data_IF_839464776847
#
_entry.id   IF_839464776847
#
_cell.length_a   1.000
_cell.length_b   1.000
_cell.length_c   1.000
_cell.angle_alpha   90.00
_cell.angle_beta   90.00
_cell.angle_gamma   90.00
#
_symmetry.space_group_name_H-M   'P 1'
#
loop_
_entity.id
_entity.type
_entity.pdbx_description
1 polymer ?
#
# COMPACT_ATOMS: atom_id res chain seq x y z
N UNK A 1 7.53 -7.60 -9.33
CA UNK A 1 6.98 -7.48 -8.37
C UNK A 1 7.75 -7.77 -6.82
N UNK A 2 7.55 -7.04 -6.19
CA UNK A 2 8.41 -7.32 -5.19
C UNK A 2 8.19 -8.23 -4.02
N UNK A 3 8.55 -10.00 -4.51
CA UNK A 3 8.58 -10.35 -3.43
C UNK A 3 9.90 -10.29 -2.39
N UNK A 4 10.72 -9.02 -2.89
CA UNK A 4 11.86 -9.05 -2.19
C UNK A 4 11.23 -7.40 -0.82
N UNK A 5 10.34 -7.69 -0.76
CA UNK A 5 10.32 -6.24 0.13
C UNK A 5 10.72 -6.90 1.29
N UNK A 6 11.52 -5.89 1.59
CA UNK A 6 12.09 -6.19 3.72
C UNK A 6 10.61 -5.49 4.94
N UNK A 7 9.87 -6.18 5.43
CA UNK A 7 9.39 -5.46 6.44
C UNK A 7 9.94 -5.42 7.26
N UNK A 8 9.71 -3.99 8.36
CA UNK A 8 10.02 -3.83 9.24
C UNK A 8 9.71 -3.45 10.31
N UNK A 9 10.01 -4.20 11.86
CA UNK A 9 9.37 -3.62 13.00
C UNK A 9 9.44 -2.27 13.52
N UNK A 10 9.07 -1.96 14.73
CA UNK A 10 9.54 -0.71 15.60
C UNK A 10 11.05 -0.34 15.39
N UNK A 11 11.28 -1.63 15.65
CA UNK A 11 13.15 -1.20 16.10
C UNK A 11 13.60 -1.33 14.86
N UNK A 12 13.63 -1.51 13.54
CA UNK A 12 14.20 -1.61 12.50
C UNK A 12 14.59 -2.99 11.97
N UNK A 13 14.03 -3.78 12.99
CA UNK A 13 14.49 -5.79 12.54
C UNK A 13 13.82 -6.19 11.59
N UNK A 14 14.07 -6.81 10.73
CA UNK A 14 13.17 -7.18 9.86
C UNK A 14 12.32 -8.17 10.02
N UNK A 15 11.39 -8.16 9.95
CA UNK A 15 10.26 -9.82 10.28
C UNK A 15 10.33 -10.86 9.61
N UNK A 16 10.95 -11.97 10.29
CA UNK A 16 10.57 -12.89 9.76
C UNK A 16 9.80 -13.81 9.98
N UNK A 17 8.76 -13.67 10.61
CA UNK A 17 7.73 -14.84 11.44
C UNK A 17 7.05 -15.36 9.70
N UNK A 18 7.79 -16.46 9.06
CA UNK A 18 6.59 -16.54 8.05
C UNK A 18 5.48 -16.44 8.28
N UNK A 19 4.33 -16.74 8.94
CA UNK A 19 2.84 -16.36 8.81
C UNK A 19 2.52 -14.74 8.83
N UNK A 20 3.21 -14.38 9.64
CA UNK A 20 3.21 -12.78 9.13
C UNK A 20 3.47 -11.74 8.27
N UNK A 21 4.94 -12.65 7.48
CA UNK A 21 4.95 -12.16 5.94
C UNK A 21 4.01 -12.76 4.86
N UNK A 22 3.35 -13.84 5.30
CA UNK A 22 2.27 -13.74 3.91
C UNK A 22 1.54 -13.35 4.31
N UNK A 23 1.14 -12.60 5.18
CA UNK A 23 -0.22 -11.75 5.65
C UNK A 23 -0.20 -10.40 4.84
N UNK A 24 1.14 -9.91 5.00
CA UNK A 24 1.66 -8.80 4.81
C UNK A 24 1.60 -9.21 3.05
N UNK A 25 2.13 -9.72 2.86
CA UNK A 25 2.44 -10.12 1.39
C UNK A 25 1.04 -10.22 0.30
N UNK A 26 0.46 -10.74 0.95
CA UNK A 26 -1.51 -10.89 0.29
C UNK A 26 -1.85 -9.27 0.89
N UNK A 27 -1.89 -8.78 1.86
CA UNK A 27 -2.34 -7.80 2.06
C UNK A 27 -1.60 -6.76 0.89
N UNK A 28 -0.52 -6.76 0.62
CA UNK A 28 0.57 -5.83 -0.30
C UNK A 28 -0.05 -6.07 -1.65
N UNK A 29 -0.34 -7.29 -1.95
CA UNK A 29 -1.15 -7.71 -3.04
C UNK A 29 -2.15 -7.52 -3.69
N UNK A 30 -2.88 -7.50 -2.78
CA UNK A 30 -4.54 -6.92 -2.69
C UNK A 30 -4.52 -5.39 -2.89
N UNK A 31 -3.60 -4.66 -1.92
CA UNK A 31 -3.43 -2.83 -2.00
C UNK A 31 -3.26 -2.41 -3.57
N UNK A 32 -2.24 -3.30 -3.89
CA UNK A 32 -1.83 -2.70 -5.16
C UNK A 32 -2.57 -2.62 -6.12
N UNK A 33 -3.52 -3.99 -6.18
CA UNK A 33 -4.54 -4.48 -7.34
C UNK A 33 -5.35 -3.35 -7.44
N UNK A 34 -5.74 -2.63 -5.59
CA UNK A 34 -6.86 -2.27 -5.80
C UNK A 34 -6.58 -0.50 -6.09
N UNK A 35 -5.42 0.48 -5.52
CA UNK A 35 -4.83 1.27 -5.89
C UNK A 35 -5.16 1.27 -7.76
N UNK A 36 -4.32 0.16 -7.83
CA UNK A 36 -3.95 -0.17 -9.80
C UNK A 36 -5.53 0.50 -9.92
N UNK A 37 -6.47 -0.37 -9.45
CA UNK A 37 -7.89 -0.63 -10.50
C UNK A 37 -7.93 0.94 -10.26
N UNK A 38 -8.18 2.12 -8.92
CA UNK A 38 -8.89 3.23 -8.81
C UNK A 38 -8.10 4.25 -9.64
N UNK A 39 -6.67 4.17 -9.96
CA UNK A 39 -6.22 4.54 -10.49
C UNK A 39 -6.51 4.64 -11.88
N UNK A 40 -6.84 3.81 -12.49
CA UNK A 40 -7.12 3.72 -14.02
C UNK A 40 -8.33 4.14 -14.02
N UNK A 41 -9.32 3.76 -13.45
CA UNK A 41 -10.47 4.74 -13.09
C UNK A 41 -10.48 6.32 -13.87
N UNK A 42 -9.71 6.75 -12.33
CA UNK A 42 -9.41 7.89 -12.59
C UNK A 42 -9.07 8.94 -13.35
N UNK A 43 -8.24 7.80 -14.18
CA UNK A 43 -7.69 8.71 -15.54
C UNK A 43 -8.79 8.50 -16.56
N UNK A 44 -9.16 7.55 -16.75
CA UNK A 44 -10.88 7.36 -17.71
C UNK A 44 -11.88 8.00 -17.39
N UNK A 45 -12.20 8.54 -16.26
CA UNK A 45 -12.98 9.63 -15.87
C UNK A 45 -12.73 11.08 -15.80
N UNK A 46 -11.35 11.31 -16.42
CA UNK A 46 -10.73 12.94 -16.73
C UNK A 46 -9.94 13.11 -15.35
N UNK A 47 -9.89 12.04 -14.44
CA UNK A 47 -8.85 12.69 -13.33
C UNK A 47 -7.47 12.97 -14.27
N UNK A 48 -6.60 14.00 -14.16
CA UNK A 48 -4.96 13.76 -14.18
C UNK A 48 -4.19 12.84 -13.63
N UNK A 49 -3.33 12.11 -13.79
CA UNK A 49 -2.14 10.99 -13.09
C UNK A 49 -1.88 12.11 -12.10
N UNK A 50 -1.25 12.89 -12.43
CA UNK A 50 -0.70 13.15 -10.93
C UNK A 50 -1.13 14.03 -9.98
N UNK A 51 -2.96 14.42 -10.36
CA UNK A 51 -3.74 14.45 -9.37
C UNK A 51 -4.10 13.47 -8.79
N UNK A 52 -4.10 12.55 -9.23
CA UNK A 52 -4.51 10.89 -8.46
C UNK A 52 -4.16 10.46 -7.54
N UNK A 53 -2.24 10.48 -8.23
CA UNK A 53 -1.48 10.40 -7.18
C UNK A 53 -1.29 11.25 -6.05
N UNK A 54 -1.61 12.37 -6.03
CA UNK A 54 -1.71 13.02 -4.69
C UNK A 54 -2.80 12.88 -4.03
N UNK A 55 -3.66 12.37 -4.64
CA UNK A 55 -5.08 12.33 -3.31
C UNK A 55 -4.59 10.93 -3.13
N UNK A 56 -4.03 9.82 -3.73
CA UNK A 56 -3.69 8.32 -2.84
C UNK A 56 -2.77 9.06 -1.73
N UNK A 57 -1.63 9.66 -2.02
CA UNK A 57 -0.22 9.87 -1.05
C UNK A 57 -1.53 10.50 -0.07
N UNK A 58 -2.28 11.48 -0.24
CA UNK A 58 -2.72 12.50 1.14
C UNK A 58 -4.03 11.72 1.90
N UNK A 59 -4.51 9.91 1.02
CA UNK A 59 -4.98 9.30 2.16
C UNK A 59 -4.48 8.27 2.53
N UNK A 60 -3.08 8.03 2.18
CA UNK A 60 -1.98 7.31 3.09
C UNK A 60 -1.47 7.68 4.18
N UNK A 61 -1.39 9.52 4.07
CA UNK A 61 -1.22 10.29 5.48
C UNK A 61 -1.77 10.18 6.68
N UNK A 62 -2.95 10.16 6.08
CA UNK A 62 -3.89 9.72 6.86
C UNK A 62 -4.45 8.45 7.59
N UNK A 63 -3.52 7.56 7.20
CA UNK A 63 -4.08 6.52 8.09
C UNK A 63 -3.11 6.71 9.88
N UNK A 64 -3.94 5.96 10.60
CA UNK A 64 -3.78 5.93 11.86
C UNK A 64 -3.88 4.47 12.29
N UNK A 65 -3.02 4.00 13.51
CA UNK A 65 -2.68 2.89 14.35
C UNK A 65 -3.61 2.33 15.27
N UNK A 66 -3.58 0.91 15.37
CA UNK A 66 -4.60 0.99 16.09
C UNK A 66 -4.41 1.32 17.52
N UNK A 67 -5.62 1.57 18.47
CA UNK A 67 -5.19 2.34 19.83
C UNK A 67 -5.07 3.60 19.77
N UNK A 68 -4.33 4.36 18.44
CA UNK A 68 -4.23 5.84 18.98
C UNK A 68 -5.58 6.98 18.64
#
# INVERSE_FOLDING_TARGET
MSDLTVWRDGNGESIACVEKLRVLRENEAELRQAMQDAFEDAILMGVAPDEMRAHLMEMVSKLSGPGA
#
